data_IF_772976584987
#
_entry.id   IF_772976584987
#
_cell.length_a   1.000
_cell.length_b   1.000
_cell.length_c   1.000
_cell.angle_alpha   90.00
_cell.angle_beta   90.00
_cell.angle_gamma   90.00
#
_symmetry.space_group_name_H-M   'P 1'
#
loop_
_entity.id
_entity.type
_entity.pdbx_description
1 polymer ?
#
# COMPACT_ATOMS: atom_id res chain seq x y z
N UNK A 1 -42.02 19.64 -10.80
CA UNK A 1 -41.89 20.96 -10.02
C UNK A 1 -40.04 20.58 -9.75
N UNK A 2 -39.11 20.92 -10.90
CA UNK A 2 -37.86 20.34 -11.53
C UNK A 2 -37.24 21.38 -12.48
N UNK A 3 -37.03 22.43 -11.60
CA UNK A 3 -36.62 23.54 -12.59
C UNK A 3 -36.16 25.20 -11.50
N UNK A 4 -35.22 24.53 -10.82
CA UNK A 4 -34.26 25.67 -10.45
C UNK A 4 -33.10 24.90 -8.86
N UNK A 5 -32.23 24.37 -9.13
CA UNK A 5 -31.10 24.15 -8.62
C UNK A 5 -30.16 25.04 -9.00
N UNK A 6 -29.98 26.13 -8.55
CA UNK A 6 -28.66 27.57 -8.64
C UNK A 6 -27.71 27.45 -8.20
N UNK A 7 -26.05 27.32 -8.70
CA UNK A 7 -24.91 26.75 -8.00
C UNK A 7 -25.00 27.38 -6.56
N UNK A 8 -24.77 26.82 -5.72
CA UNK A 8 -23.95 26.79 -4.35
C UNK A 8 -23.28 26.01 -3.93
N UNK A 9 -22.19 25.52 -3.44
CA UNK A 9 -21.85 24.47 -3.10
C UNK A 9 -21.85 23.51 -1.80
N UNK A 10 -23.00 23.63 -1.28
CA UNK A 10 -23.69 22.55 0.06
C UNK A 10 -25.01 21.66 -0.33
N UNK A 11 -26.36 21.88 -1.04
CA UNK A 11 -27.61 21.74 -1.02
C UNK A 11 -27.42 20.13 -2.23
N UNK A 12 -26.65 20.21 -2.87
CA UNK A 12 -26.33 18.55 -3.65
C UNK A 12 -25.55 17.97 -3.48
N UNK A 13 -24.49 18.16 -1.75
CA UNK A 13 -23.49 17.52 -1.45
C UNK A 13 -24.56 16.58 -0.11
N UNK A 14 -25.36 17.28 0.60
CA UNK A 14 -26.11 17.41 1.50
C UNK A 14 -27.07 16.72 1.31
N UNK A 15 -27.80 16.85 0.00
CA UNK A 15 -29.50 16.46 -0.90
C UNK A 15 -28.83 15.07 -1.23
N UNK A 16 -27.84 14.61 -1.74
CA UNK A 16 -27.06 13.28 -1.74
C UNK A 16 -27.06 12.23 -0.19
N UNK A 17 -26.38 13.08 0.47
CA UNK A 17 -26.07 11.67 2.11
C UNK A 17 -27.26 11.65 2.52
N UNK A 18 -28.30 13.14 2.61
CA UNK A 18 -29.30 12.70 2.69
C UNK A 18 -30.20 12.09 2.29
N UNK A 19 -30.59 11.78 1.23
CA UNK A 19 -31.32 10.62 0.58
C UNK A 19 -30.66 9.03 0.55
N UNK A 20 -28.97 9.38 0.43
CA UNK A 20 -28.73 8.02 1.43
C UNK A 20 -29.27 7.37 2.15
N UNK A 21 -28.97 8.08 3.50
CA UNK A 21 -29.53 7.80 4.79
C UNK A 21 -31.09 8.04 5.27
N UNK A 22 -31.72 8.37 4.41
CA UNK A 22 -33.14 8.94 5.05
C UNK A 22 -34.36 8.20 4.14
N UNK A 23 -33.96 8.21 2.77
CA UNK A 23 -34.85 7.39 1.85
C UNK A 23 -34.71 6.13 2.14
N UNK A 24 -36.11 5.43 2.16
CA UNK A 24 -36.29 4.20 1.12
C UNK A 24 -36.01 4.03 -0.44
N UNK A 25 -34.66 3.58 -0.32
CA UNK A 25 -34.21 4.07 -1.70
C UNK A 25 -34.94 3.03 -2.93
N UNK A 26 -35.55 3.18 -3.25
CA UNK A 26 -36.63 2.35 -4.24
C UNK A 26 -35.81 2.50 -5.23
N UNK A 27 -35.43 1.13 -5.89
CA UNK A 27 -34.61 0.67 -7.47
C UNK A 27 -34.43 1.88 -8.14
N UNK A 28 -35.26 2.94 -8.54
CA UNK A 28 -35.90 3.60 -9.31
C UNK A 28 -34.71 5.04 -9.08
N UNK A 29 -33.82 4.96 -8.38
CA UNK A 29 -33.06 5.91 -7.48
C UNK A 29 -31.40 6.29 -7.90
N UNK A 30 -31.17 4.53 -8.19
CA UNK A 30 -29.88 4.02 -8.59
C UNK A 30 -29.06 4.60 -9.57
N UNK A 31 -29.86 5.04 -10.68
CA UNK A 31 -29.86 5.67 -12.23
C UNK A 31 -29.51 7.28 -11.99
N UNK A 32 -29.81 7.53 -10.44
CA UNK A 32 -29.56 9.01 -10.46
C UNK A 32 -28.33 9.43 -9.40
N UNK A 33 -27.93 8.16 -8.33
CA UNK A 33 -26.83 8.65 -7.44
C UNK A 33 -25.29 8.42 -8.36
N UNK A 34 -25.19 6.97 -9.15
CA UNK A 34 -24.14 7.30 -9.82
C UNK A 34 -23.49 8.55 -10.49
N UNK A 35 -24.59 9.01 -11.67
CA UNK A 35 -23.95 10.14 -12.50
C UNK A 35 -23.74 11.43 -11.25
N UNK A 36 -24.32 11.87 -10.36
CA UNK A 36 -23.92 12.80 -8.95
C UNK A 36 -22.65 11.81 -8.34
N UNK A 37 -22.97 10.70 -8.07
CA UNK A 37 -21.18 10.78 -7.53
C UNK A 37 -19.80 10.84 -8.51
N UNK A 38 -20.23 10.53 -9.57
CA UNK A 38 -18.95 10.48 -10.69
C UNK A 38 -19.03 11.93 -10.89
N UNK A 39 -19.86 12.78 -10.82
CA UNK A 39 -19.73 14.57 -11.06
C UNK A 39 -19.03 14.94 -9.98
N UNK A 40 -19.11 14.85 -9.02
CA UNK A 40 -18.61 15.13 -7.53
C UNK A 40 -17.24 14.72 -7.24
N UNK A 41 -16.95 13.28 -8.03
CA UNK A 41 -15.70 12.95 -7.78
C UNK A 41 -14.83 13.53 -8.54
N UNK A 42 -15.47 13.87 -9.72
CA UNK A 42 -14.80 14.56 -11.05
C UNK A 42 -13.94 15.62 -10.20
N UNK A 43 -14.93 16.19 -9.97
CA UNK A 43 -14.70 18.06 -9.08
C UNK A 43 -13.99 18.26 -8.21
N UNK A 44 -14.12 16.98 -7.41
CA UNK A 44 -12.80 17.16 -6.31
C UNK A 44 -11.55 16.46 -6.68
N UNK A 45 -11.47 16.14 -7.86
CA UNK A 45 -9.95 15.27 -8.62
C UNK A 45 -8.73 16.32 -8.25
N UNK A 46 -8.73 17.51 -8.55
CA UNK A 46 -7.61 18.06 -8.33
C UNK A 46 -7.55 18.63 -7.46
N UNK A 47 -8.49 18.17 -6.10
CA UNK A 47 -7.87 18.85 -4.40
C UNK A 47 -8.07 17.13 -4.17
N UNK A 48 -7.31 16.44 -3.48
CA UNK A 48 -7.16 15.23 -2.75
C UNK A 48 -8.01 15.44 -1.39
N UNK A 49 -7.40 16.30 -0.50
CA UNK A 49 -8.49 16.32 0.86
C UNK A 49 -9.83 16.27 0.94
N UNK A 50 -10.33 17.01 -0.28
CA UNK A 50 -11.76 17.28 -0.55
C UNK A 50 -12.37 15.88 -0.81
N UNK A 51 -11.53 15.32 -2.10
CA UNK A 51 -11.98 13.90 -2.69
C UNK A 51 -11.88 12.88 -1.30
N UNK A 52 -10.72 12.84 -0.94
CA UNK A 52 -10.82 12.07 0.32
C UNK A 52 -12.00 12.20 1.56
N UNK A 53 -12.58 13.33 1.99
CA UNK A 53 -13.73 13.92 2.92
C UNK A 53 -14.80 13.52 2.30
N UNK A 54 -14.80 13.71 0.75
CA UNK A 54 -16.14 13.26 -0.22
C UNK A 54 -16.32 11.62 0.09
N UNK A 55 -15.12 11.06 -0.36
CA UNK A 55 -15.25 9.59 -0.19
C UNK A 55 -15.78 8.71 1.24
N UNK A 56 -14.97 9.63 2.08
CA UNK A 56 -14.90 9.21 3.56
C UNK A 56 -17.22 9.49 3.78
N UNK A 57 -17.46 10.23 3.43
CA UNK A 57 -18.84 10.83 3.84
C UNK A 57 -20.00 9.72 2.97
N UNK A 58 -19.86 9.63 1.58
CA UNK A 58 -20.54 8.93 0.75
C UNK A 58 -20.11 6.95 1.40
N UNK A 59 -19.10 7.05 2.12
CA UNK A 59 -18.65 5.15 2.19
C UNK A 59 -19.59 4.97 3.44
N UNK A 60 -19.43 6.05 4.95
CA UNK A 60 -19.99 6.58 5.90
C UNK A 60 -22.10 6.35 5.49
N UNK A 61 -22.03 6.82 4.73
CA UNK A 61 -23.75 7.05 4.15
C UNK A 61 -24.26 5.39 3.46
N UNK A 62 -23.34 4.70 2.51
CA UNK A 62 -23.94 3.45 1.94
C UNK A 62 -23.58 2.63 3.24
N UNK A 63 -22.73 2.54 4.22
CA UNK A 63 -22.36 1.61 5.45
C UNK A 63 -23.62 1.89 6.15
N UNK A 64 -24.07 3.07 6.90
CA UNK A 64 -25.46 3.29 7.50
C UNK A 64 -26.67 2.55 7.11
N UNK A 65 -26.82 2.86 5.41
CA UNK A 65 -28.07 2.79 4.27
C UNK A 65 -27.88 0.62 4.77
N UNK A 66 -27.19 0.40 4.47
CA UNK A 66 -26.52 -1.05 4.71
C UNK A 66 -26.73 -1.97 5.83
N UNK A 67 -26.47 -1.25 6.57
CA UNK A 67 -26.58 -1.79 8.02
C UNK A 67 -27.84 -1.74 8.84
N UNK A 68 -27.93 -0.64 8.62
CA UNK A 68 -29.55 0.27 9.76
C UNK A 68 -30.91 -0.30 8.71
N UNK A 69 -30.76 -0.36 7.41
CA UNK A 69 -31.94 -0.39 6.69
C UNK A 69 -31.76 -1.90 5.82
N UNK A 70 -31.20 -2.54 5.27
CA UNK A 70 -30.67 -3.68 4.27
C UNK A 70 -30.84 -4.91 5.23
N UNK A 71 -29.61 -4.72 6.13
CA UNK A 71 -29.28 -6.32 6.84
C UNK A 71 -30.39 -6.56 7.72
N UNK A 72 -30.66 -5.46 8.96
CA UNK A 72 -31.84 -5.91 9.66
C UNK A 72 -32.93 -6.23 9.71
N UNK A 73 -33.34 -6.83 8.02
CA UNK A 73 -34.42 -7.09 7.39
C UNK A 73 -34.17 -8.95 7.16
N UNK A 74 -33.33 -8.88 6.87
CA UNK A 74 -32.60 -10.63 6.59
C UNK A 74 -31.94 -10.82 7.25
N UNK A 75 -30.87 -10.40 8.22
CA UNK A 75 -30.07 -10.76 9.43
C UNK A 75 -30.60 -10.37 10.93
N UNK A 76 -29.61 -10.92 11.63
CA UNK A 76 -29.45 -10.52 13.30
C UNK A 76 -28.30 -10.02 13.44
N UNK A 77 -28.04 -8.95 14.10
CA UNK A 77 -26.33 -8.93 14.84
C UNK A 77 -26.56 -9.70 16.04
N UNK A 78 -25.07 -10.82 15.22
CA UNK A 78 -24.23 -11.56 16.46
C UNK A 78 -23.06 -11.31 16.78
N UNK A 79 -22.29 -12.23 17.76
CA UNK A 79 -20.79 -11.92 17.97
C UNK A 79 -21.09 -11.43 19.27
N UNK A 80 -19.60 -11.42 19.90
CA UNK A 80 -19.47 -10.72 21.49
C UNK A 80 -19.56 -9.23 21.57
N UNK A 81 -19.36 -8.58 19.88
CA UNK A 81 -19.10 -6.79 19.66
C UNK A 81 -20.26 -6.58 18.48
N UNK A 82 -21.24 -7.74 18.18
CA UNK A 82 -22.73 -7.16 17.51
C UNK A 82 -22.18 -6.79 15.71
N UNK A 83 -20.93 -6.93 15.60
CA UNK A 83 -20.23 -6.94 14.11
C UNK A 83 -20.58 -7.71 13.58
N UNK A 84 -21.04 -8.86 13.52
CA UNK A 84 -21.13 -10.00 13.17
C UNK A 84 -22.89 -10.28 12.37
N UNK A 85 -23.21 -10.62 11.59
CA UNK A 85 -24.44 -10.85 10.68
C UNK A 85 -24.64 -12.04 10.72
N UNK A 86 -26.22 -13.03 11.15
CA UNK A 86 -26.78 -13.96 11.13
C UNK A 86 -27.50 -14.53 10.78
N UNK A 87 -27.66 -14.82 9.53
CA UNK A 87 -29.43 -14.98 8.66
C UNK A 87 -30.68 -15.54 9.28
N UNK A 88 -31.85 -14.73 9.61
CA UNK A 88 -32.77 -15.11 10.30
C UNK A 88 -33.57 -16.03 9.57
N UNK A 89 -33.84 -16.97 10.47
CA UNK A 89 -34.75 -18.17 9.78
C UNK A 89 -35.44 -18.36 8.73
N UNK A 90 -35.86 -18.77 7.66
CA UNK A 90 -36.73 -18.61 6.46
C UNK A 90 -38.49 -19.01 6.85
N UNK A 91 -38.34 -18.93 8.27
CA UNK A 91 -40.01 -19.22 8.55
C UNK A 91 -40.48 -17.77 8.82
N UNK A 92 -39.21 -16.60 8.29
CA UNK A 92 -39.74 -15.12 8.28
C UNK A 92 -40.67 -14.69 7.05
N UNK A 93 -40.30 -15.45 6.06
CA UNK A 93 -41.40 -15.46 4.97
C UNK A 93 -40.80 -14.31 4.31
N UNK A 94 -39.54 -13.62 4.16
CA UNK A 94 -38.85 -11.80 3.90
C UNK A 94 -38.55 -12.39 2.57
N UNK A 95 -39.29 -12.01 1.46
CA UNK A 95 -38.82 -12.35 -0.07
C UNK A 95 -38.04 -11.37 -0.30
N UNK A 96 -36.69 -11.18 -0.72
CA UNK A 96 -35.61 -11.11 -0.87
C UNK A 96 -35.85 -10.31 -2.27
N UNK A 97 -35.97 -8.55 -2.18
CA UNK A 97 -36.25 -8.13 -2.93
C UNK A 97 -35.09 -7.97 -4.06
N UNK A 98 -34.91 -8.17 -5.28
CA UNK A 98 -33.83 -8.34 -5.99
C UNK A 98 -33.28 -6.96 -6.11
N UNK A 99 -34.25 -5.76 -6.80
CA UNK A 99 -33.04 -4.98 -6.60
C UNK A 99 -32.50 -3.80 -5.72
N UNK A 100 -33.49 -4.23 -4.31
CA UNK A 100 -32.69 -3.58 -3.29
C UNK A 100 -31.24 -4.88 -2.66
N UNK A 101 -31.23 -5.79 -3.03
CA UNK A 101 -30.23 -6.59 -3.14
C UNK A 101 -28.84 -6.29 -3.85
N UNK A 102 -29.01 -6.02 -5.25
CA UNK A 102 -28.43 -5.42 -6.47
C UNK A 102 -27.90 -4.15 -5.97
N UNK A 103 -28.81 -3.33 -5.17
CA UNK A 103 -28.11 -1.93 -4.82
C UNK A 103 -27.35 -1.71 -3.74
N UNK A 104 -27.25 -3.32 -2.93
CA UNK A 104 -26.76 -3.36 -1.74
C UNK A 104 -25.28 -4.32 -1.72
N UNK A 105 -25.35 -5.01 -3.37
CA UNK A 105 -23.98 -5.52 -3.84
C UNK A 105 -23.51 -3.93 -4.23
N UNK A 106 -24.06 -2.81 -4.64
CA UNK A 106 -23.58 -1.88 -5.18
C UNK A 106 -22.97 -1.21 -4.19
N UNK A 107 -23.39 -0.68 -2.81
CA UNK A 107 -22.98 -0.04 -1.60
C UNK A 107 -21.98 -1.06 -1.31
N UNK A 108 -21.72 -2.30 -1.11
CA UNK A 108 -20.20 -3.10 -0.83
C UNK A 108 -19.43 -2.55 -1.78
N UNK A 109 -19.40 -2.34 -2.92
CA UNK A 109 -18.24 -1.94 -4.03
C UNK A 109 -18.13 -0.46 -3.67
N UNK A 110 -18.74 0.60 -3.01
CA UNK A 110 -18.68 1.94 -2.79
C UNK A 110 -18.11 1.72 -1.57
N UNK A 111 -18.40 1.10 -0.11
CA UNK A 111 -17.61 1.13 0.84
C UNK A 111 -16.40 0.37 0.82
N UNK A 112 -16.36 -1.00 -0.22
CA UNK A 112 -14.74 -1.36 -0.23
C UNK A 112 -14.06 -0.15 -0.17
N UNK A 113 -14.01 0.77 -1.03
CA UNK A 113 -12.91 1.70 -1.55
C UNK A 113 -12.10 2.59 -0.41
N UNK A 114 -13.00 2.08 0.84
CA UNK A 114 -11.79 2.62 2.00
C UNK A 114 -12.18 1.13 2.81
N UNK A 115 -12.80 0.00 2.87
CA UNK A 115 -13.07 -0.60 4.58
C UNK A 115 -13.42 -1.74 3.22
N UNK A 116 -11.94 -2.44 2.47
CA UNK A 116 -12.06 -3.74 1.63
C UNK A 116 -12.80 -4.65 2.21
N UNK A 117 -12.47 -5.25 3.96
CA UNK A 117 -12.46 -5.99 4.57
C UNK A 117 -14.11 -5.74 4.81
N UNK A 118 -15.02 -5.20 4.60
CA UNK A 118 -16.15 -4.53 4.99
C UNK A 118 -17.02 -4.92 3.77
N UNK A 119 -16.52 -4.63 2.40
CA UNK A 119 -16.82 -5.19 1.38
C UNK A 119 -16.73 -6.36 0.92
N UNK A 120 -16.01 -7.04 1.20
CA UNK A 120 -15.93 -8.71 1.32
C UNK A 120 -16.78 -9.48 1.94
N UNK A 121 -17.25 -8.97 3.70
CA UNK A 121 -18.28 -9.35 4.25
C UNK A 121 -19.64 -9.14 3.61
N UNK A 122 -20.13 -7.85 2.91
CA UNK A 122 -20.98 -7.56 2.21
C UNK A 122 -21.31 -8.32 1.29
N UNK A 123 -20.19 -8.52 0.38
CA UNK A 123 -20.52 -9.34 -0.53
C UNK A 123 -20.78 -10.65 -0.47
N UNK A 124 -20.35 -11.53 0.87
CA UNK A 124 -20.31 -12.71 0.98
C UNK A 124 -22.10 -12.77 1.63
N UNK A 125 -22.48 -11.92 2.36
CA UNK A 125 -23.98 -11.81 3.35
C UNK A 125 -24.80 -11.51 2.04
N UNK A 126 -24.59 -10.94 0.71
CA UNK A 126 -25.27 -10.65 -0.51
C UNK A 126 -25.41 -12.00 -1.10
N UNK A 127 -24.39 -13.18 -1.55
CA UNK A 127 -24.31 -14.27 -1.68
C UNK A 127 -25.21 -15.47 -0.89
N UNK A 128 -25.38 -15.02 0.81
CA UNK A 128 -26.08 -15.73 0.78
C UNK A 128 -27.57 -15.35 0.96
N UNK A 129 -28.23 -14.35 0.72
CA UNK A 129 -28.87 -13.83 0.23
C UNK A 129 -29.53 -14.43 -1.33
N UNK A 130 -28.70 -14.64 -1.97
CA UNK A 130 -28.66 -15.75 -3.46
C UNK A 130 -28.46 -14.46 -4.38
N UNK A 131 -27.54 -13.94 -4.37
CA UNK A 131 -27.01 -12.56 -5.70
C UNK A 131 -25.98 -13.35 -6.51
N UNK A 132 -26.53 -13.40 -7.92
CA UNK A 132 -25.27 -13.86 -8.68
C UNK A 132 -24.17 -13.10 -8.74
N UNK A 133 -24.63 -11.75 -8.86
CA UNK A 133 -23.96 -10.60 -9.05
C UNK A 133 -22.66 -10.41 -8.25
N UNK A 134 -23.20 -10.76 -6.63
CA UNK A 134 -22.10 -10.62 -6.09
C UNK A 134 -21.04 -11.85 -5.96
N UNK A 135 -21.60 -13.32 -5.98
CA UNK A 135 -20.81 -14.32 -6.62
C UNK A 135 -20.05 -14.08 -7.65
N UNK A 136 -20.57 -13.56 -8.83
CA UNK A 136 -19.86 -13.24 -10.10
C UNK A 136 -18.68 -12.24 -9.70
N UNK A 137 -18.52 -10.97 -8.96
CA UNK A 137 -17.49 -9.69 -8.30
C UNK A 137 -16.85 -10.93 -7.73
N UNK A 138 -17.00 -11.46 -6.66
CA UNK A 138 -15.88 -12.69 -5.69
C UNK A 138 -15.29 -13.72 -6.87
N UNK A 139 -16.20 -14.26 -7.82
CA UNK A 139 -15.56 -15.13 -8.86
C UNK A 139 -14.60 -14.55 -9.87
N UNK A 140 -15.11 -13.45 -10.64
CA UNK A 140 -14.95 -12.78 -12.02
C UNK A 140 -14.02 -11.75 -11.77
N UNK A 141 -14.47 -11.07 -10.67
CA UNK A 141 -14.06 -9.56 -10.48
C UNK A 141 -14.78 -8.54 -11.58
N UNK A 142 -15.06 -7.27 -11.60
CA UNK A 142 -16.10 -6.00 -11.68
C UNK A 142 -16.06 -6.23 -13.47
N UNK A 143 -15.16 -7.28 -14.41
CA UNK A 143 -14.96 -7.61 -15.67
C UNK A 143 -14.28 -6.42 -16.54
N UNK A 144 -13.94 -5.17 -15.47
CA UNK A 144 -13.18 -4.13 -16.14
C UNK A 144 -12.00 -4.72 -16.65
N UNK A 145 -11.13 -5.91 -16.08
CA UNK A 145 -10.03 -6.02 -16.55
C UNK A 145 -10.17 -8.03 -16.39
N UNK A 146 -8.99 -8.54 -17.46
CA UNK A 146 -9.66 -9.62 -18.00
C UNK A 146 -8.83 -10.45 -16.48
N UNK A 147 -9.69 -11.46 -15.74
CA UNK A 147 -9.99 -12.32 -15.17
C UNK A 147 -8.80 -13.36 -15.08
N UNK A 148 -8.46 -13.91 -16.21
CA UNK A 148 -7.87 -15.23 -16.58
C UNK A 148 -6.78 -14.72 -17.56
N UNK A 149 -5.54 -15.30 -17.51
CA UNK A 149 -4.40 -15.08 -18.73
C UNK A 149 -3.47 -16.60 -18.40
N UNK A 150 -3.29 -17.19 -19.34
CA UNK A 150 -2.46 -18.46 -19.69
C UNK A 150 -1.48 -18.28 -20.37
N UNK A 151 -0.34 -17.59 -19.85
CA UNK A 151 0.68 -17.66 -20.28
C UNK A 151 1.24 -19.03 -21.00
N UNK A 152 2.98 -18.59 -21.39
CA UNK A 152 3.47 -20.04 -22.06
C UNK A 152 4.51 -20.66 -20.69
N UNK A 153 4.87 -19.68 -19.72
CA UNK A 153 5.36 -19.95 -18.69
C UNK A 153 5.19 -20.22 -17.56
N UNK A 154 3.62 -19.09 -17.29
CA UNK A 154 2.41 -19.07 -16.23
C UNK A 154 1.00 -19.09 -16.21
N UNK A 155 0.24 -19.39 -15.56
CA UNK A 155 -1.16 -18.82 -15.40
C UNK A 155 -1.45 -18.48 -13.84
N UNK A 156 -2.30 -17.13 -14.56
CA UNK A 156 -2.47 -15.76 -13.59
C UNK A 156 -4.20 -15.81 -13.66
N UNK A 157 -4.40 -15.32 -12.67
CA UNK A 157 -5.84 -14.36 -12.99
C UNK A 157 -5.80 -13.14 -12.35
N UNK A 158 -6.49 -12.09 -11.74
CA UNK A 158 -6.69 -10.77 -11.16
C UNK A 158 -8.26 -10.80 -11.17
N UNK A 159 -8.59 -10.29 -10.05
CA UNK A 159 -9.92 -10.22 -9.67
C UNK A 159 -9.84 -8.29 -8.69
N UNK A 160 -10.07 -7.61 -9.34
CA UNK A 160 -10.43 -5.83 -8.73
C UNK A 160 -11.30 -5.90 -7.91
N UNK A 161 -12.37 -6.44 -7.68
CA UNK A 161 -13.30 -6.27 -6.43
C UNK A 161 -12.66 -6.70 -5.38
N UNK A 162 -11.97 -8.14 -5.23
CA UNK A 162 -11.37 -8.76 -3.95
C UNK A 162 -9.54 -8.12 -3.80
N UNK A 163 -9.48 -7.01 -4.86
CA UNK A 163 -7.64 -6.98 -4.78
C UNK A 163 -6.90 -7.81 -5.00
N UNK A 164 -7.11 -8.65 -5.45
CA UNK A 164 -6.14 -10.00 -5.56
C UNK A 164 -5.47 -10.51 -6.80
N UNK A 165 -4.18 -10.71 -6.90
CA UNK A 165 -3.59 -11.21 -8.13
C UNK A 165 -3.25 -12.40 -7.50
N UNK A 166 -3.53 -13.70 -8.12
CA UNK A 166 -3.01 -15.17 -8.39
C UNK A 166 -1.87 -15.13 -9.36
N UNK A 167 -0.81 -15.51 -9.08
CA UNK A 167 -0.32 -16.23 -10.17
C UNK A 167 0.76 -17.36 -10.17
N UNK A 168 0.78 -18.87 -10.91
CA UNK A 168 1.47 -20.13 -11.10
C UNK A 168 2.32 -20.25 -11.69
N UNK A 169 3.13 -20.32 -11.21
CA UNK A 169 5.12 -20.11 -11.89
C UNK A 169 4.59 -22.03 -12.41
N UNK A 170 4.75 -22.11 -14.21
CA UNK A 170 5.24 -23.91 -13.89
C UNK A 170 6.79 -24.01 -13.62
N UNK A 171 7.51 -23.33 -13.99
CA UNK A 171 8.90 -23.41 -13.24
C UNK A 171 9.32 -22.00 -12.64
N UNK A 172 10.00 -21.80 -11.80
CA UNK A 172 11.36 -21.08 -11.16
C UNK A 172 12.24 -20.24 -11.92
N UNK A 173 12.12 -19.76 -13.60
CA UNK A 173 12.95 -19.54 -14.34
C UNK A 173 12.86 -18.32 -14.90
N UNK A 174 13.37 -17.63 -15.62
CA UNK A 174 13.51 -16.28 -15.94
C UNK A 174 12.30 -16.03 -16.68
N UNK A 175 11.69 -16.93 -17.76
CA UNK A 175 10.69 -16.45 -18.40
C UNK A 175 9.61 -16.40 -18.36
N UNK A 176 9.26 -16.89 -16.40
CA UNK A 176 8.25 -17.09 -15.78
C UNK A 176 7.78 -15.71 -15.19
N UNK A 177 9.14 -15.35 -14.56
CA UNK A 177 8.88 -14.24 -13.52
C UNK A 177 9.12 -12.93 -14.44
N UNK A 178 9.01 -13.14 -15.84
CA UNK A 178 9.24 -11.91 -16.96
C UNK A 178 7.69 -11.76 -17.14
N UNK A 179 6.90 -12.96 -17.44
CA UNK A 179 5.72 -13.45 -17.73
C UNK A 179 4.87 -12.89 -16.40
N UNK A 180 5.61 -13.28 -15.41
CA UNK A 180 4.53 -12.52 -14.11
C UNK A 180 4.57 -10.71 -13.93
N UNK A 181 5.86 -10.24 -14.09
CA UNK A 181 6.01 -9.03 -13.58
C UNK A 181 5.13 -8.05 -14.94
N UNK A 182 5.32 -8.70 -16.56
CA UNK A 182 4.36 -8.26 -17.55
C UNK A 182 2.98 -8.06 -17.27
N UNK A 183 2.35 -9.03 -16.90
CA UNK A 183 1.18 -9.27 -16.76
C UNK A 183 0.74 -8.06 -15.14
N UNK A 184 1.66 -8.11 -13.79
CA UNK A 184 1.17 -7.39 -13.06
C UNK A 184 1.85 -6.06 -13.08
N UNK A 185 2.24 -5.38 -14.16
CA UNK A 185 2.57 -4.18 -14.71
C UNK A 185 1.46 -3.46 -15.37
N UNK A 186 1.22 -4.61 -16.33
CA UNK A 186 0.43 -4.08 -17.11
C UNK A 186 -1.14 -3.70 -16.68
N UNK A 187 -1.47 -5.24 -15.26
CA UNK A 187 -2.74 -4.51 -14.77
C UNK A 187 -2.64 -2.87 -14.33
N UNK A 188 -1.54 -3.19 -13.51
CA UNK A 188 -1.75 -1.35 -12.75
C UNK A 188 -1.67 -0.29 -13.77
N UNK A 189 -0.48 -0.51 -14.51
CA UNK A 189 -0.74 0.67 -16.02
C UNK A 189 -2.32 0.72 -16.48
N UNK A 190 -3.25 0.03 -16.48
CA UNK A 190 -4.38 -0.60 -16.64
C UNK A 190 -5.57 0.51 -15.45
N UNK A 191 -4.82 1.02 -14.50
CA UNK A 191 -5.21 1.04 -13.33
C UNK A 191 -6.15 0.01 -12.23
N UNK A 192 -5.35 -0.70 -12.28
CA UNK A 192 -5.77 -2.31 -11.40
C UNK A 192 -5.58 -1.66 -9.53
N UNK A 193 -6.26 -2.20 -8.62
CA UNK A 193 -6.02 -1.58 -7.47
C UNK A 193 -4.50 -1.82 -7.15
N UNK A 194 -3.55 -0.64 -6.66
CA UNK A 194 -1.90 -0.65 -6.13
C UNK A 194 -1.92 -1.51 -4.87
N UNK A 195 -2.98 -1.58 -3.84
CA UNK A 195 -3.40 -2.35 -2.55
C UNK A 195 -4.06 -3.82 -2.77
N UNK A 196 -2.69 -4.43 -3.40
CA UNK A 196 -3.17 -5.49 -3.94
C UNK A 196 -2.40 -7.13 -3.09
N UNK A 197 -3.65 -7.70 -3.08
CA UNK A 197 -2.86 -9.16 -2.05
C UNK A 197 -2.30 -10.19 -3.54
N UNK A 198 -1.24 -10.50 -3.50
CA UNK A 198 -0.46 -11.42 -4.75
C UNK A 198 -0.17 -12.91 -3.66
N UNK A 199 -1.14 -13.98 -4.65
CA UNK A 199 -1.07 -15.23 -3.80
C UNK A 199 -0.41 -16.55 -5.22
N UNK A 200 1.30 -16.73 -4.89
CA UNK A 200 1.99 -17.11 -5.50
C UNK A 200 2.14 -18.50 -5.25
N UNK A 201 1.31 -19.92 -6.44
CA UNK A 201 2.05 -20.89 -6.66
C UNK A 201 3.44 -21.01 -7.43
N UNK A 202 4.19 -21.64 -6.90
CA UNK A 202 5.24 -22.19 -7.42
C UNK A 202 5.86 -23.49 -7.53
N UNK A 203 6.18 -24.22 -8.09
CA UNK A 203 6.78 -25.67 -7.49
C UNK A 203 8.04 -25.96 -7.13
N UNK A 204 8.74 -24.68 -6.52
CA UNK A 204 10.06 -24.83 -5.69
C UNK A 204 9.67 -25.11 -4.29
N UNK A 205 10.40 -25.99 -3.55
CA UNK A 205 9.73 -26.31 -2.23
C UNK A 205 10.87 -24.73 -1.09
N UNK A 206 12.04 -24.63 -2.01
CA UNK A 206 12.70 -23.52 -1.21
C UNK A 206 12.12 -21.88 -1.45
N UNK A 207 12.17 -21.65 0.01
CA UNK A 207 11.23 -20.29 0.15
C UNK A 207 12.67 -19.47 0.08
N UNK A 208 12.68 -18.58 -1.05
CA UNK A 208 14.02 -17.49 -1.21
C UNK A 208 13.23 -16.21 -0.34
N UNK A 209 13.70 -15.52 0.23
CA UNK A 209 13.41 -14.15 0.68
C UNK A 209 14.80 -13.19 0.44
N UNK A 210 14.54 -11.60 0.42
CA UNK A 210 15.53 -10.61 0.41
C UNK A 210 16.16 -10.93 2.00
N UNK A 211 17.23 -10.62 2.25
CA UNK A 211 18.11 -10.60 3.40
C UNK A 211 17.70 -9.11 4.31
N UNK A 212 15.95 -9.05 4.74
CA UNK A 212 15.80 -7.94 5.19
C UNK A 212 15.05 -8.69 6.31
N UNK A 213 15.47 -8.90 7.55
CA UNK A 213 14.75 -9.58 8.82
C UNK A 213 13.64 -8.76 9.36
N UNK A 214 12.90 -7.71 8.72
CA UNK A 214 12.09 -6.91 9.43
C UNK A 214 11.03 -6.79 8.39
N UNK A 215 11.19 -7.41 6.85
CA UNK A 215 9.90 -7.88 6.39
C UNK A 215 8.86 -8.88 6.47
N UNK A 216 8.03 -8.51 6.00
CA UNK A 216 7.12 -9.87 5.96
C UNK A 216 7.44 -10.80 5.21
N UNK A 217 7.31 -12.16 5.84
CA UNK A 217 7.27 -13.58 4.84
C UNK A 217 6.36 -13.59 3.70
N UNK A 218 6.18 -12.51 3.02
CA UNK A 218 4.81 -12.93 2.24
C UNK A 218 4.97 -13.72 0.92
N UNK A 219 4.09 -13.98 -0.13
CA UNK A 219 4.37 -14.79 -1.04
C UNK A 219 4.10 -13.99 -2.09
N UNK A 220 3.88 -12.10 -1.80
CA UNK A 220 4.52 -11.44 -2.65
C UNK A 220 6.08 -10.92 -2.74
N UNK A 221 6.39 -11.16 -1.47
CA UNK A 221 7.77 -10.90 -1.03
C UNK A 221 8.32 -12.11 -1.72
N UNK A 222 8.24 -13.32 -1.84
CA UNK A 222 8.77 -14.63 -2.24
C UNK A 222 8.94 -14.31 -4.06
N UNK A 223 8.02 -13.81 -4.65
CA UNK A 223 7.73 -13.78 -6.19
C UNK A 223 8.86 -12.68 -6.20
N UNK A 224 8.95 -11.32 -5.96
CA UNK A 224 10.46 -10.47 -5.94
C UNK A 224 11.29 -11.08 -5.84
N UNK A 225 11.50 -11.94 -4.78
CA UNK A 225 13.12 -12.13 -4.16
C UNK A 225 13.48 -13.25 -5.16
N UNK A 226 12.06 -14.17 -5.78
CA UNK A 226 12.38 -14.90 -6.77
C UNK A 226 13.02 -14.34 -8.41
N UNK A 227 12.37 -13.12 -8.74
CA UNK A 227 12.25 -12.61 -10.33
C UNK A 227 13.85 -11.76 -10.10
N UNK A 228 14.53 -11.26 -8.67
CA UNK A 228 15.33 -10.65 -8.29
C UNK A 228 16.62 -11.36 -8.89
N UNK A 229 16.62 -12.75 -8.76
CA UNK A 229 18.26 -13.32 -8.93
C UNK A 229 18.56 -13.47 -10.74
N UNK A 230 17.57 -13.15 -11.52
CA UNK A 230 17.48 -12.81 -12.94
C UNK A 230 18.49 -11.00 -12.88
N UNK A 231 19.44 -11.15 -13.49
CA UNK A 231 19.51 -9.67 -14.10
C UNK A 231 19.06 -9.02 -14.98
N UNK A 232 18.75 -9.97 -16.07
CA UNK A 232 18.00 -9.73 -17.29
C UNK A 232 16.35 -8.90 -16.79
N UNK A 233 16.36 -9.24 -15.69
CA UNK A 233 14.72 -8.75 -15.11
C UNK A 233 14.90 -7.45 -14.15
N UNK A 234 16.11 -7.08 -14.21
CA UNK A 234 16.08 -5.92 -13.35
C UNK A 234 15.13 -4.64 -13.74
N UNK A 235 15.67 -4.31 -15.04
CA UNK A 235 14.77 -2.79 -15.51
C UNK A 235 13.15 -3.33 -15.41
N UNK A 236 12.69 -4.61 -15.79
CA UNK A 236 11.35 -4.58 -15.65
C UNK A 236 11.02 -4.74 -14.46
N UNK A 237 11.49 -5.18 -12.99
CA UNK A 237 11.33 -4.61 -11.69
C UNK A 237 11.61 -2.84 -11.39
N UNK A 238 12.05 -2.16 -11.76
CA UNK A 238 12.01 -0.98 -12.12
C UNK A 238 10.86 -0.40 -12.41
N UNK A 239 10.64 -0.96 -13.86
CA UNK A 239 9.61 -0.50 -14.10
C UNK A 239 7.91 -0.75 -13.41
N UNK A 240 7.94 -2.13 -12.96
CA UNK A 240 6.96 -2.13 -11.95
C UNK A 240 6.41 -1.63 -10.97
N UNK A 241 8.21 -1.38 -10.39
CA UNK A 241 8.28 -0.54 -9.08
C UNK A 241 7.54 1.76 -9.36
N UNK A 242 7.56 1.82 -10.78
CA UNK A 242 7.82 3.23 -11.01
C UNK A 242 5.84 2.99 -11.49
N UNK A 243 5.33 2.11 -11.40
CA UNK A 243 3.72 1.86 -11.74
C UNK A 243 3.30 1.41 -10.31
N UNK A 244 3.77 1.07 -9.48
CA UNK A 244 3.28 0.78 -8.33
C UNK A 244 3.11 1.58 -7.64
N UNK A 245 4.12 2.29 -7.31
CA UNK A 245 4.40 3.17 -5.61
C UNK A 245 3.52 4.14 -5.63
N UNK A 246 2.89 4.41 -4.32
CA UNK A 246 1.92 4.82 -4.20
C UNK A 246 1.62 5.65 -2.81
N UNK A 247 2.03 6.85 -2.30
CA UNK A 247 2.14 7.42 -0.81
C UNK A 247 0.69 7.07 -0.36
N UNK A 248 1.05 6.73 0.91
CA UNK A 248 -0.58 6.14 1.41
C UNK A 248 -0.68 4.89 1.26
N UNK A 249 -0.65 4.04 -0.26
CA UNK A 249 -1.11 2.95 -0.13
C UNK A 249 -0.21 1.90 0.48
N UNK A 250 -1.30 0.77 0.35
CA UNK A 250 -0.38 -1.01 1.22
C UNK A 250 -0.63 -1.55 0.68
N UNK A 251 0.23 -2.85 0.72
CA UNK A 251 0.23 -4.02 -0.12
C UNK A 251 -1.02 -4.49 1.54
N UNK A 252 -1.89 -5.95 0.60
CA UNK A 252 -3.13 -6.11 1.17
C UNK A 252 -1.69 -7.86 1.79
N UNK A 253 -0.84 -7.96 1.96
CA UNK A 253 -0.13 -8.86 1.70
C UNK A 253 -0.23 -9.39 3.61
N UNK A 254 -0.32 -8.85 3.95
CA UNK A 254 -0.04 -8.83 5.43
C UNK A 254 -1.23 -8.21 6.20
N UNK A 255 -1.73 -8.25 7.57
CA UNK A 255 -2.00 -7.50 8.72
C UNK A 255 -1.72 -6.23 8.48
N UNK A 256 -2.59 -5.52 8.59
CA UNK A 256 -2.45 -3.90 8.83
C UNK A 256 -1.61 -3.65 10.08
N UNK A 257 -0.61 -3.38 9.91
CA UNK A 257 0.65 -2.70 11.29
C UNK A 257 2.39 -2.35 10.73
N UNK A 258 2.81 -2.59 11.75
CA UNK A 258 4.40 -2.75 11.37
C UNK A 258 5.18 -3.26 10.13
N UNK A 259 4.13 -4.08 10.00
CA UNK A 259 5.05 -4.66 8.58
C UNK A 259 4.13 -4.68 6.84
N UNK A 260 3.23 -4.01 7.05
CA UNK A 260 2.81 -3.10 6.37
C UNK A 260 3.87 -2.50 5.23
N UNK A 261 3.46 -2.48 4.11
CA UNK A 261 4.73 -1.28 2.94
C UNK A 261 3.59 -1.34 2.04
N UNK A 262 4.35 0.16 1.41
CA UNK A 262 4.38 0.49 0.31
C UNK A 262 4.25 -0.29 -0.72
N UNK A 263 3.75 -0.42 -1.80
CA UNK A 263 3.50 -1.14 -3.31
C UNK A 263 4.62 -0.45 -3.52
N UNK A 264 5.47 -1.42 -4.15
CA UNK A 264 6.99 -1.60 -4.76
C UNK A 264 8.31 -1.68 -3.95
N UNK A 265 7.86 -1.87 -2.28
CA UNK A 265 8.67 -2.40 -1.20
C UNK A 265 9.85 -3.24 -1.94
N UNK A 266 9.09 -4.43 -1.89
CA UNK A 266 10.28 -5.67 -1.80
C UNK A 266 11.11 -5.77 -3.78
N UNK A 267 10.37 -4.68 -4.61
CA UNK A 267 11.24 -4.41 -6.07
C UNK A 267 12.25 -3.44 -5.85
N UNK A 268 11.98 -1.83 -4.93
CA UNK A 268 12.77 -1.33 -4.71
C UNK A 268 13.95 -1.62 -3.97
N UNK A 269 13.40 -2.26 -2.30
CA UNK A 269 15.04 -2.61 -1.85
C UNK A 269 15.36 -3.69 -2.38
N UNK A 270 14.69 -4.63 -3.14
CA UNK A 270 15.93 -5.85 -3.81
C UNK A 270 16.98 -4.93 -5.18
N UNK A 271 16.25 -4.38 -5.93
CA UNK A 271 16.95 -3.49 -6.66
C UNK A 271 18.39 -3.03 -6.31
N UNK A 272 17.95 -2.01 -5.25
CA UNK A 272 19.03 -1.18 -4.22
C UNK A 272 20.18 -1.97 -3.49
N UNK A 273 19.73 -3.36 -3.13
CA UNK A 273 20.96 -3.94 -2.51
C UNK A 273 21.81 -4.99 -3.48
N UNK A 274 21.67 -4.74 -4.70
CA UNK A 274 22.11 -5.74 -6.39
C UNK A 274 23.35 -4.79 -6.71
N UNK A 275 22.51 -3.55 -6.78
CA UNK A 275 23.27 -2.32 -8.37
C UNK A 275 23.22 -0.97 -7.67
N UNK A 276 24.03 -0.46 -7.71
CA UNK A 276 24.03 1.06 -8.03
C UNK A 276 23.46 2.23 -8.73
N UNK A 277 22.47 1.13 -9.95
CA UNK A 277 22.01 1.77 -11.19
C UNK A 277 20.64 2.35 -10.56
N UNK A 278 20.31 1.46 -9.40
CA UNK A 278 18.94 1.85 -9.32
C UNK A 278 18.73 3.20 -7.88
N UNK A 279 19.72 3.42 -7.61
CA UNK A 279 20.10 4.43 -6.19
C UNK A 279 18.99 5.50 -6.67
N UNK A 280 18.79 5.87 -7.76
CA UNK A 280 17.69 7.31 -7.95
C UNK A 280 16.51 6.74 -7.57
N UNK A 281 15.75 5.51 -8.05
CA UNK A 281 14.28 5.03 -8.01
C UNK A 281 14.62 4.73 -6.27
N UNK A 282 15.88 3.93 -5.88
CA UNK A 282 15.40 3.70 -3.78
C UNK A 282 15.21 5.02 -3.23
N UNK A 283 15.72 6.04 -3.83
CA UNK A 283 16.08 7.39 -2.67
C UNK A 283 14.52 7.95 -3.31
N UNK A 284 13.75 8.06 -3.97
CA UNK A 284 12.48 8.43 -4.87
C UNK A 284 11.83 7.44 -3.75
N UNK A 285 11.91 6.46 -3.40
CA UNK A 285 10.90 5.40 -2.54
C UNK A 285 10.70 5.83 -0.98
N UNK A 286 12.40 5.95 -0.89
CA UNK A 286 12.74 6.36 0.53
C UNK A 286 11.75 7.97 0.90
N UNK A 287 12.04 8.64 0.17
CA UNK A 287 10.95 10.10 0.43
C UNK A 287 9.65 9.74 0.17
N UNK A 288 8.81 8.66 -0.62
CA UNK A 288 7.42 8.32 -0.14
C UNK A 288 7.85 7.31 0.86
N UNK A 289 8.18 7.22 1.99
CA UNK A 289 7.57 5.81 2.48
C UNK A 289 6.97 7.01 3.90
N UNK A 290 5.83 6.73 4.28
CA UNK A 290 5.28 7.22 5.74
C UNK A 290 5.83 6.85 6.79
N UNK A 291 7.22 7.44 7.18
CA UNK A 291 7.76 7.26 8.38
C UNK A 291 7.28 6.85 9.74
N UNK A 292 5.58 7.96 9.76
CA UNK A 292 5.04 7.78 10.68
C UNK A 292 4.31 6.21 11.03
N UNK A 293 3.83 5.88 9.86
CA UNK A 293 3.01 4.60 9.72
C UNK A 293 3.86 3.13 9.40
N UNK A 294 4.88 3.09 8.78
CA UNK A 294 5.69 2.13 8.15
C UNK A 294 6.60 1.96 9.42
N UNK A 295 7.45 1.26 9.79
CA UNK A 295 8.89 0.50 9.87
C UNK A 295 9.82 -0.59 9.74
N UNK A 296 9.08 -1.39 8.45
CA UNK A 296 9.26 -2.17 7.82
C UNK A 296 11.13 -2.07 7.45
N UNK A 297 10.98 -0.69 6.80
CA UNK A 297 11.96 -0.38 6.25
C UNK A 297 13.78 0.01 7.43
N UNK A 298 13.27 0.10 8.60
CA UNK A 298 14.08 0.97 9.43
C UNK A 298 15.34 -0.29 9.43
N UNK A 299 15.66 -1.65 9.22
CA UNK A 299 16.28 -2.20 8.87
C UNK A 299 17.35 -2.54 7.65
N UNK A 300 16.54 -1.69 6.79
CA UNK A 300 17.40 -1.60 5.53
C UNK A 300 19.07 -0.45 5.54
N UNK A 301 18.68 -0.26 6.23
CA UNK A 301 20.69 0.82 6.06
C UNK A 301 21.82 -0.38 6.65
N UNK A 302 21.25 -1.19 7.32
CA UNK A 302 22.64 -2.50 7.69
C UNK A 302 22.65 -3.41 6.53
N UNK A 303 21.42 -3.35 5.98
CA UNK A 303 21.66 -4.98 4.51
C UNK A 303 21.95 -4.13 3.08
N UNK A 304 22.30 -2.82 3.06
CA UNK A 304 22.45 -1.57 2.28
C UNK A 304 24.11 -1.54 2.39
N UNK A 305 24.49 -1.37 3.32
CA UNK A 305 26.01 -1.19 3.81
C UNK A 305 26.68 -2.80 3.50
N UNK A 306 25.72 -3.71 4.06
CA UNK A 306 26.54 -5.11 4.03
C UNK A 306 26.87 -5.66 2.62
N UNK A 307 25.66 -5.48 1.37
CA UNK A 307 25.49 -5.20 0.36
C UNK A 307 26.62 -4.48 -0.92
N UNK A 308 26.91 -3.06 -0.28
CA UNK A 308 27.39 -2.42 -1.31
C UNK A 308 28.77 -1.92 -0.80
N UNK A 309 28.93 -1.94 0.76
CA UNK A 309 29.98 -1.02 1.55
C UNK A 309 29.39 0.14 0.80
N UNK A 310 30.43 0.95 2.00
CA UNK A 310 30.41 2.24 1.82
C UNK A 310 32.29 3.16 1.36
N UNK A 311 31.45 4.00 0.38
CA UNK A 311 32.04 4.74 -0.26
C UNK A 311 32.02 6.39 -0.29
N UNK A 312 32.60 7.27 -0.27
CA UNK A 312 32.17 8.53 -0.06
C UNK A 312 31.27 9.26 -1.17
N UNK A 313 31.07 8.49 -2.12
CA UNK A 313 29.94 8.42 -3.21
C UNK A 313 28.84 7.84 -3.01
N UNK A 314 28.28 6.98 -1.95
CA UNK A 314 27.43 6.44 -1.60
C UNK A 314 25.98 6.61 -0.74
N UNK A 315 27.12 8.04 0.24
CA UNK A 315 26.73 8.79 1.02
C UNK A 315 25.34 9.51 0.93
N UNK A 316 25.00 9.95 -0.28
CA UNK A 316 23.83 10.58 -0.33
C UNK A 316 22.93 9.48 0.16
N UNK A 317 22.86 8.75 -1.01
CA UNK A 317 21.99 7.16 -0.80
C UNK A 317 21.76 6.93 0.72
N UNK A 318 22.88 6.45 1.36
CA UNK A 318 22.73 6.32 2.74
C UNK A 318 21.88 7.48 3.87
N UNK A 319 22.33 8.59 3.33
CA UNK A 319 21.36 9.75 4.07
C UNK A 319 19.72 9.65 3.90
N UNK A 320 19.80 9.49 2.62
CA UNK A 320 17.91 8.95 2.47
C UNK A 320 17.82 8.06 3.27
N UNK A 321 18.20 7.12 2.71
CA UNK A 321 18.04 5.56 3.34
C UNK A 321 17.70 6.11 5.19
N UNK A 322 18.47 6.56 5.68
CA UNK A 322 18.34 7.20 6.92
C UNK A 322 17.10 7.71 7.61
N UNK A 323 16.71 8.37 6.73
CA UNK A 323 15.83 10.05 6.81
C UNK A 323 14.53 9.29 6.43
N UNK A 324 14.35 8.15 5.02
CA UNK A 324 12.83 7.18 5.41
C UNK A 324 12.88 6.39 6.61
N UNK A 325 13.64 6.10 7.66
CA UNK A 325 13.52 4.82 8.96
C UNK A 325 12.72 5.89 9.54
N UNK A 326 11.60 4.92 10.28
CA UNK A 326 10.59 5.28 11.12
C UNK A 326 11.49 6.25 12.50
N UNK A 327 10.53 6.95 13.34
CA UNK A 327 10.90 7.94 14.41
C UNK A 327 11.45 6.96 15.31
N UNK A 328 11.11 5.18 15.26
CA UNK A 328 11.93 4.63 16.39
C UNK A 328 12.63 3.89 15.83
N UNK A 329 13.27 4.19 14.51
CA UNK A 329 14.20 3.55 14.27
C UNK A 329 15.87 3.14 14.80
N UNK A 330 16.63 2.05 15.06
CA UNK A 330 17.56 2.13 15.58
C UNK A 330 18.69 2.75 15.21
N UNK A 331 20.24 2.89 15.91
CA UNK A 331 20.93 2.98 15.83
C UNK A 331 21.31 1.85 14.64
N UNK A 332 22.11 1.96 13.20
CA UNK A 332 22.51 1.22 12.31
C UNK A 332 24.04 0.13 13.67
N UNK A 333 23.83 -1.40 13.49
CA UNK A 333 24.84 -1.78 14.24
C UNK A 333 26.09 -2.13 13.55
N UNK A 334 25.90 -2.17 11.81
CA UNK A 334 26.99 -2.82 11.25
C UNK A 334 27.76 -1.38 10.83
N UNK A 335 27.44 -0.07 11.59
CA UNK A 335 28.45 0.80 10.26
C UNK A 335 29.17 1.85 11.36
N UNK A 336 30.45 2.57 11.29
CA UNK A 336 31.23 3.42 11.62
C UNK A 336 31.64 4.36 10.62
N UNK A 337 31.55 5.64 10.72
CA UNK A 337 31.95 7.03 10.27
C UNK A 337 33.57 7.08 11.11
N UNK A 338 34.31 5.93 9.99
CA UNK A 338 35.44 5.76 10.86
C UNK A 338 37.00 6.19 9.94
N UNK A 339 36.65 6.61 8.38
CA UNK A 339 37.79 7.56 7.90
C UNK A 339 37.36 8.93 7.58
N UNK A 340 38.32 10.12 7.59
CA UNK A 340 38.17 11.54 7.26
C UNK A 340 37.29 11.69 6.02
N UNK A 341 37.55 10.85 4.83
CA UNK A 341 36.96 10.92 3.78
C UNK A 341 34.98 10.45 3.80
N UNK A 342 34.47 9.61 4.77
CA UNK A 342 33.15 9.32 5.36
C UNK A 342 33.19 10.42 5.66
N UNK A 343 33.27 10.89 7.26
CA UNK A 343 33.19 12.06 7.80
C UNK A 343 32.92 13.38 6.76
N UNK A 344 33.96 13.62 5.88
CA UNK A 344 33.46 14.84 5.53
C UNK A 344 32.24 14.79 4.03
N UNK A 345 32.08 13.40 3.67
CA UNK A 345 31.21 12.81 2.67
C UNK A 345 29.75 13.66 3.57
N UNK A 346 29.66 12.90 5.05
CA UNK A 346 28.66 12.91 5.57
C UNK A 346 28.24 14.07 6.07
N UNK A 347 29.12 15.16 6.54
CA UNK A 347 29.23 16.48 6.41
C UNK A 347 28.57 17.34 5.26
N UNK A 348 29.01 17.12 3.78
CA UNK A 348 29.02 18.04 2.83
C UNK A 348 27.32 17.65 2.75
N UNK A 349 26.61 16.64 2.92
CA UNK A 349 25.37 15.89 2.53
C UNK A 349 24.60 16.55 3.66
N UNK A 350 24.49 16.92 5.10
CA UNK A 350 24.10 17.26 6.17
C UNK A 350 24.16 18.69 5.93
N UNK A 351 25.05 19.33 5.28
CA UNK A 351 25.11 20.51 5.36
C UNK A 351 23.40 21.45 4.81
N UNK A 352 22.91 20.58 3.54
CA UNK A 352 21.30 20.73 2.81
C UNK A 352 20.52 20.75 3.67
N UNK A 353 20.52 20.13 4.95
CA UNK A 353 19.66 19.38 5.65
C UNK A 353 19.30 19.98 6.85
N UNK A 354 17.93 20.12 6.92
CA UNK A 354 17.08 20.92 8.55
C UNK A 354 17.63 20.30 9.64
N UNK A 355 17.88 21.06 10.48
CA UNK A 355 18.03 20.43 12.07
C UNK A 355 17.47 19.04 12.24
N UNK A 356 16.38 18.89 12.33
CA UNK A 356 15.74 17.99 12.55
C UNK A 356 16.49 16.31 11.98
N UNK A 357 16.94 16.78 10.77
CA UNK A 357 16.88 15.91 9.44
C UNK A 357 18.32 15.46 10.05
N UNK A 358 19.30 16.18 10.35
CA UNK A 358 20.66 16.32 10.68
C UNK A 358 20.50 15.36 12.33
N UNK A 359 19.96 15.82 13.21
CA UNK A 359 19.48 15.03 14.61
C UNK A 359 19.71 13.47 14.31
N UNK A 360 18.29 13.00 13.14
CA UNK A 360 17.54 11.95 13.03
C UNK A 360 19.12 11.40 12.31
N UNK A 361 19.89 11.41 11.30
CA UNK A 361 20.91 10.87 10.68
C UNK A 361 22.08 10.63 11.51
N UNK A 362 22.47 12.00 12.08
CA UNK A 362 23.37 11.62 13.54
C UNK A 362 22.82 10.65 14.36
N UNK A 363 22.06 10.42 14.82
CA UNK A 363 21.42 9.42 15.96
C UNK A 363 21.47 8.54 15.48
N UNK A 364 21.01 7.91 14.69
CA UNK A 364 21.13 6.95 13.04
C UNK A 364 22.24 6.30 13.14
N UNK A 365 23.50 7.25 13.14
CA UNK A 365 24.47 6.55 12.90
C UNK A 365 25.42 6.74 14.45
N UNK A 366 25.63 7.67 15.12
CA UNK A 366 26.05 7.48 16.31
C UNK A 366 25.64 7.44 17.47
N UNK A 367 24.12 6.96 17.35
CA UNK A 367 23.45 6.68 18.67
C UNK A 367 23.43 8.39 19.85
N UNK A 368 23.51 8.01 20.89
CA UNK A 368 23.27 9.57 21.57
C UNK A 368 24.55 10.56 21.26
N UNK A 369 24.30 11.86 21.62
CA UNK A 369 25.01 13.00 21.21
C UNK A 369 26.28 12.71 22.27
N UNK A 370 26.15 11.84 23.17
CA UNK A 370 27.20 11.58 24.69
C UNK A 370 28.39 10.32 23.52
N UNK A 371 27.81 9.38 22.86
CA UNK A 371 28.68 8.71 22.26
C UNK A 371 29.19 9.36 21.24
N UNK A 372 28.55 10.38 20.36
CA UNK A 372 29.27 10.88 18.93
C UNK A 372 30.61 11.86 19.97
N UNK A 373 30.17 12.74 21.32
CA UNK A 373 31.18 13.12 21.66
C UNK A 373 32.31 12.28 22.10
N UNK A 374 31.75 11.47 22.79
CA UNK A 374 33.20 9.93 23.08
C UNK A 374 33.72 9.90 22.05
N UNK A 375 33.38 9.71 20.86
CA UNK A 375 34.48 9.22 19.71
C UNK A 375 35.33 10.68 19.17
N UNK A 376 34.37 11.66 19.27
CA UNK A 376 35.34 13.30 18.85
C UNK A 376 36.62 12.96 19.75
N UNK A 377 36.42 12.93 21.40
CA UNK A 377 37.89 12.89 22.11
C UNK A 377 38.76 11.91 21.60
N UNK A 378 38.59 10.63 21.52
CA UNK A 378 39.46 9.59 21.30
C UNK A 378 39.76 9.73 19.46
N UNK A 379 39.72 10.79 18.36
CA UNK A 379 40.07 10.46 17.43
C UNK A 379 41.19 11.44 17.38
N UNK A 380 42.28 11.73 16.35
CA UNK A 380 43.32 12.34 16.24
C UNK A 380 42.63 13.19 14.94
N UNK A 381 43.25 14.55 14.52
CA UNK A 381 42.94 15.42 13.47
C UNK A 381 43.40 14.84 12.22
N UNK A 382 42.77 14.78 11.05
CA UNK A 382 41.28 15.39 10.82
C UNK A 382 39.89 14.78 11.18
N UNK A 383 40.19 13.54 11.71
CA UNK A 383 38.70 12.69 11.80
C UNK A 383 38.02 13.65 13.34
N UNK A 384 38.71 13.83 14.37
CA UNK A 384 38.35 14.24 16.03
C UNK A 384 37.59 15.65 14.83
N UNK A 385 37.93 16.80 14.00
CA UNK A 385 36.70 17.88 13.64
C UNK A 385 36.20 17.79 12.90
N UNK A 386 35.74 17.02 12.54
CA UNK A 386 35.22 16.51 11.45
C UNK A 386 33.74 16.13 12.63
N UNK A 387 34.01 15.03 14.00
CA UNK A 387 33.52 14.68 14.51
C UNK A 387 32.84 15.67 15.41
N UNK A 388 33.50 16.77 15.82
CA UNK A 388 33.02 17.78 16.54
C UNK A 388 32.28 19.03 15.83
N UNK A 389 32.00 18.91 14.50
CA UNK A 389 31.70 19.58 13.83
C UNK A 389 30.34 19.33 13.33
N UNK A 390 29.96 17.59 13.72
CA UNK A 390 28.96 16.99 13.58
C UNK A 390 28.22 17.04 15.03
N UNK A 391 29.06 17.45 16.02
CA UNK A 391 28.63 17.48 17.24
C UNK A 391 27.92 18.91 17.75
N UNK A 392 28.15 19.50 16.76
CA UNK A 392 27.40 21.27 17.05
C UNK A 392 26.36 21.04 16.53
N UNK A 393 25.84 20.24 15.42
CA UNK A 393 24.49 20.20 15.18
C UNK A 393 23.93 19.16 15.53
N UNK A 394 24.04 18.27 16.43
CA UNK A 394 23.82 17.45 17.35
C UNK A 394 22.95 17.83 18.57
N UNK A 395 22.12 18.55 18.43
CA UNK A 395 20.99 19.69 19.22
C UNK A 395 20.51 18.22 20.67
#
# INVERSE_FOLDING_TARGET
MWSKLSVKQGPAREGLVYNIRKYKLQSDCFLHIEPLLARLEEKHRSNPDRLLGWVSQYTSSFREWAEEHFLVRYFERAGTFGQDWRRKDAADGAVVNEEELDFFVYAALKVGRREPELRARYLDLAVELGSEKAAGYIKNGSGRFRHRFEGTAIKAAANDVTETIDIHLYAEEEAAYREGLAYITGLLSEGFPKEYQLNLKSPGKDKHYLPLNKLAKSQLHRFFAGALRYPGLHPLIAEYAGAAMEEFAWYQDVDPGEKSVMPGTYAVLGLGLLSTEYFPLLRRYMEMVDTEHQSAQDGYAEAFIEAQGLTPDLMPCLVTILLGGSDLAKPVKSFLIDTPELAEALLMELESKEDYQRETVLYRIFGTRTKLAQSAKKEPSPMKEKLERMLAWYA
#
